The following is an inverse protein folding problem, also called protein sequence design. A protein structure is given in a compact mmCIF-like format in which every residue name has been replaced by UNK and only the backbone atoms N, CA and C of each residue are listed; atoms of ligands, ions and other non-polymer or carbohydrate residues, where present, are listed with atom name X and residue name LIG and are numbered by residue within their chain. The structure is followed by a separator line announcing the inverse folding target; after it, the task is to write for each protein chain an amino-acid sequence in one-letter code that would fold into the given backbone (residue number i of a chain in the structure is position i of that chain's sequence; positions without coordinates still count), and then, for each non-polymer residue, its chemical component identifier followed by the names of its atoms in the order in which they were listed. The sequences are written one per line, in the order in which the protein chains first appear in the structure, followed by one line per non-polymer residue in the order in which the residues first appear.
data_IF_325924740122
#
_entry.id   IF_325924740122
#
_cell.length_a   1.000
_cell.length_b   1.000
_cell.length_c   1.000
_cell.angle_alpha   90.00
_cell.angle_beta   90.00
_cell.angle_gamma   90.00
#
_symmetry.space_group_name_H-M   'P 1'
#
loop_
_entity.id
_entity.type
_entity.pdbx_description
1 polymer ?
#
# COMPACT_ATOMS: atom_id res chain seq x y z
N UNK A 1 -75.50 33.55 -13.26
CA UNK A 1 -74.75 33.44 -12.07
C UNK A 1 -73.89 32.05 -12.33
N UNK A 2 -72.78 31.81 -12.59
CA UNK A 2 -72.32 30.11 -12.54
C UNK A 2 -71.95 29.82 -11.65
N UNK A 3 -72.18 28.58 -11.02
CA UNK A 3 -71.71 27.90 -9.72
C UNK A 3 -70.88 27.21 -10.29
N UNK A 4 -69.18 27.72 -9.10
CA UNK A 4 -68.26 27.13 -9.67
C UNK A 4 -67.97 26.04 -8.67
N UNK A 5 -67.67 24.57 -9.34
CA UNK A 5 -67.77 23.69 -8.41
C UNK A 5 -65.86 23.43 -8.07
N UNK A 6 -65.90 23.05 -6.65
CA UNK A 6 -63.93 22.96 -6.21
C UNK A 6 -64.29 21.56 -6.33
N UNK A 7 -62.47 21.07 -6.97
CA UNK A 7 -62.76 20.03 -7.21
C UNK A 7 -61.87 18.64 -6.08
N UNK A 8 -62.19 17.92 -5.90
CA UNK A 8 -61.96 16.82 -4.78
C UNK A 8 -60.85 16.71 -4.75
N UNK A 9 -60.06 16.89 -3.94
CA UNK A 9 -58.29 16.61 -3.46
C UNK A 9 -58.43 15.05 -3.43
N UNK A 10 -57.51 13.78 -4.04
CA UNK A 10 -57.77 12.78 -3.85
C UNK A 10 -56.34 12.54 -3.06
N UNK A 11 -56.19 12.24 -2.13
CA UNK A 11 -54.72 11.91 -1.39
C UNK A 11 -54.85 10.64 -1.78
N UNK A 12 -53.43 10.41 -2.22
CA UNK A 12 -53.30 8.98 -2.24
C UNK A 12 -52.05 8.72 -1.55
N UNK A 13 -52.63 7.58 -0.45
CA UNK A 13 -51.61 7.20 0.84
C UNK A 13 -50.69 6.46 -0.02
N UNK A 14 -49.58 6.26 -0.13
CA UNK A 14 -48.35 6.14 -0.68
C UNK A 14 -47.93 4.94 0.86
N UNK A 15 -48.00 3.43 0.36
CA UNK A 15 -47.39 2.53 1.18
C UNK A 15 -45.99 2.63 1.45
N UNK A 16 -45.25 2.61 2.13
CA UNK A 16 -43.55 2.54 2.02
C UNK A 16 -43.38 1.26 2.56
N UNK A 17 -43.26 0.55 1.87
CA UNK A 17 -42.56 -0.96 2.56
C UNK A 17 -41.07 -0.65 2.37
N UNK A 18 -41.24 -0.73 4.27
CA UNK A 18 -39.81 -0.90 4.66
C UNK A 18 -39.22 -2.21 4.47
N UNK A 19 -38.59 -2.61 3.47
CA UNK A 19 -37.40 -3.96 3.84
C UNK A 19 -36.77 -4.11 4.00
N UNK A 20 -37.15 -4.85 5.18
CA UNK A 20 -35.44 -5.07 6.29
C UNK A 20 -34.84 -6.27 5.70
N UNK A 21 -33.52 -5.35 5.40
CA UNK A 21 -32.64 -6.56 4.35
C UNK A 21 -32.31 -6.57 6.04
N UNK A 22 -32.30 -8.26 6.27
CA UNK A 22 -31.43 -8.28 7.57
C UNK A 22 -30.16 -9.60 7.07
N UNK A 23 -29.22 -8.40 7.46
CA UNK A 23 -27.56 -9.02 7.39
C UNK A 23 -27.57 -10.00 8.30
N UNK A 24 -27.44 -11.28 7.22
CA UNK A 24 -26.99 -12.23 8.11
C UNK A 24 -25.51 -12.32 8.30
N UNK A 25 -25.19 -12.24 10.18
CA UNK A 25 -23.51 -12.05 10.33
C UNK A 25 -23.22 -13.84 9.58
N UNK A 26 -22.39 -13.75 9.17
CA UNK A 26 -21.62 -14.66 8.18
C UNK A 26 -20.85 -14.84 9.73
N UNK A 27 -20.57 -16.31 10.16
CA UNK A 27 -20.24 -16.44 11.69
C UNK A 27 -18.45 -16.81 10.74
N UNK A 28 -17.30 -15.94 10.84
CA UNK A 28 -16.28 -16.46 10.47
C UNK A 28 -15.84 -17.67 11.52
N UNK A 29 -15.22 -18.85 10.36
CA UNK A 29 -15.19 -19.76 10.61
C UNK A 29 -13.13 -20.00 11.17
N UNK A 30 -13.45 -20.02 12.87
CA UNK A 30 -11.99 -20.08 13.14
C UNK A 30 -11.16 -21.07 11.93
N UNK A 31 -9.71 -20.43 11.25
CA UNK A 31 -8.73 -21.11 10.30
C UNK A 31 -7.80 -22.13 11.77
N UNK A 32 -7.29 -23.05 10.95
CA UNK A 32 -6.70 -24.25 12.06
C UNK A 32 -5.53 -23.27 11.96
N UNK A 33 -4.93 -23.00 13.07
CA UNK A 33 -3.73 -22.19 13.27
C UNK A 33 -2.02 -23.18 12.62
N UNK A 34 -2.84 -24.39 13.12
CA UNK A 34 -1.15 -25.06 12.32
C UNK A 34 -1.01 -25.34 11.07
N UNK A 35 -2.47 -25.00 10.07
CA UNK A 35 -2.65 -25.10 8.67
C UNK A 35 -1.86 -23.51 7.88
N UNK A 36 -2.05 -22.63 8.76
CA UNK A 36 -1.97 -21.59 8.58
C UNK A 36 -1.96 -20.17 9.65
N UNK A 37 -1.22 -19.02 9.80
CA UNK A 37 -1.03 -18.02 9.96
C UNK A 37 -1.11 -16.75 9.20
N UNK A 38 -2.32 -15.54 9.55
CA UNK A 38 -2.57 -14.79 8.63
C UNK A 38 -2.20 -13.56 9.52
N UNK A 39 -2.52 -12.40 9.11
CA UNK A 39 -2.53 -10.68 10.09
C UNK A 39 -3.18 -9.30 8.99
N UNK A 40 -4.44 -9.72 9.66
CA UNK A 40 -5.17 -8.64 8.63
C UNK A 40 -4.43 -7.26 8.79
N UNK A 41 -5.08 -6.20 7.87
CA UNK A 41 -4.00 -5.20 7.82
C UNK A 41 -4.10 -4.13 9.04
N UNK A 42 -4.84 -4.07 10.21
CA UNK A 42 -4.86 -3.79 11.22
C UNK A 42 -3.93 -4.17 12.44
N UNK A 43 -3.51 -5.57 11.97
CA UNK A 43 -2.64 -6.54 12.77
C UNK A 43 -1.21 -5.98 12.14
N UNK A 44 -0.93 -5.25 10.92
CA UNK A 44 0.38 -5.09 10.52
C UNK A 44 1.36 -4.43 11.44
N UNK A 45 2.33 -4.60 12.25
CA UNK A 45 3.53 -4.34 12.77
C UNK A 45 4.49 -3.13 12.33
N UNK A 46 3.13 -1.78 11.85
CA UNK A 46 3.89 -0.40 11.55
C UNK A 46 5.67 -0.35 12.59
N UNK A 47 6.73 0.11 11.87
CA UNK A 47 7.52 0.90 12.82
C UNK A 47 8.34 2.04 11.18
N UNK A 48 8.00 2.66 12.17
CA UNK A 48 8.45 4.61 11.60
C UNK A 48 9.65 4.85 11.59
N UNK A 49 10.47 5.10 10.63
CA UNK A 49 11.93 5.76 9.98
C UNK A 49 11.67 7.11 10.09
N UNK A 50 12.55 7.62 10.37
CA UNK A 50 12.78 9.45 10.52
C UNK A 50 12.76 9.85 8.83
N UNK A 51 13.32 8.84 7.82
CA UNK A 51 13.44 8.98 6.38
C UNK A 51 12.32 9.20 6.00
N UNK A 52 11.02 9.37 6.75
CA UNK A 52 9.64 9.55 6.17
C UNK A 52 8.99 8.16 5.49
N UNK A 53 9.31 7.15 5.78
CA UNK A 53 8.68 5.92 5.51
C UNK A 53 8.06 4.90 7.14
N UNK A 54 7.57 4.21 6.93
CA UNK A 54 7.38 3.09 8.04
C UNK A 54 7.79 1.70 7.01
N UNK A 55 8.39 0.68 8.07
CA UNK A 55 8.22 -0.98 7.88
C UNK A 55 7.61 -2.21 8.61
N UNK A 56 7.31 -3.11 8.06
CA UNK A 56 6.74 -4.00 9.16
C UNK A 56 7.54 -5.51 8.14
N UNK A 57 8.25 -6.12 9.07
CA UNK A 57 8.29 -7.50 8.71
C UNK A 57 7.52 -8.46 8.86
N UNK A 58 6.83 -9.09 7.98
CA UNK A 58 6.05 -10.24 7.74
C UNK A 58 6.62 -11.54 7.96
N UNK A 59 8.04 -11.42 7.73
CA UNK A 59 8.77 -13.21 7.25
C UNK A 59 9.82 -12.69 7.56
N UNK A 60 11.14 -13.39 8.62
CA UNK A 60 12.58 -13.26 8.44
C UNK A 60 12.83 -12.35 9.11
N UNK A 61 14.29 -11.89 9.01
CA UNK A 61 15.19 -10.97 9.40
C UNK A 61 16.00 -10.11 8.44
N UNK A 62 15.52 -8.94 7.69
CA UNK A 62 15.87 -8.08 6.72
C UNK A 62 17.90 -7.62 7.46
N UNK A 63 18.00 -8.45 8.83
CA UNK A 63 19.44 -7.96 9.26
C UNK A 63 20.27 -8.34 9.01
N UNK A 64 19.75 -9.83 9.03
CA UNK A 64 20.63 -10.82 9.47
C UNK A 64 20.42 -11.72 7.82
N UNK A 65 21.40 -12.74 7.54
CA UNK A 65 21.27 -13.74 6.47
C UNK A 65 20.13 -14.63 6.27
N UNK A 66 19.66 -14.42 5.52
CA UNK A 66 18.49 -15.51 4.95
C UNK A 66 17.11 -14.81 4.39
N UNK A 67 16.46 -15.24 4.11
CA UNK A 67 15.29 -14.53 3.13
C UNK A 67 14.13 -13.96 4.00
N UNK A 68 14.49 -13.03 3.83
CA UNK A 68 13.10 -12.13 3.86
C UNK A 68 12.12 -11.72 3.35
N UNK A 69 10.79 -11.04 3.88
CA UNK A 69 9.21 -10.52 3.45
C UNK A 69 9.08 -9.15 4.44
N UNK A 70 9.10 -7.76 3.64
CA UNK A 70 8.81 -6.57 4.31
C UNK A 70 7.77 -5.86 3.48
N UNK A 71 6.92 -5.59 4.36
CA UNK A 71 6.03 -4.32 3.57
C UNK A 71 6.96 -2.81 4.12
N UNK A 72 6.93 -2.17 2.65
CA UNK A 72 7.40 -0.63 3.26
C UNK A 72 6.69 0.26 3.00
N UNK A 73 6.32 1.22 3.23
CA UNK A 73 5.46 2.50 3.38
C UNK A 73 6.08 3.87 3.43
N UNK A 74 6.35 4.82 1.95
CA UNK A 74 6.85 5.66 1.72
C UNK A 74 5.29 6.71 2.06
N UNK A 75 5.55 7.39 2.79
CA UNK A 75 4.47 9.01 2.97
C UNK A 75 4.83 9.73 2.04
N UNK A 76 3.53 10.02 1.67
CA UNK A 76 3.79 11.21 0.91
C UNK A 76 4.86 12.13 0.59
N UNK A 77 5.75 13.05 -0.15
CA UNK A 77 6.53 13.96 -0.19
C UNK A 77 7.67 13.66 0.20
N UNK A 78 7.63 11.88 0.31
CA UNK A 78 9.48 11.00 1.01
C UNK A 78 9.90 10.36 0.06
N UNK A 79 11.27 10.82 -0.40
CA UNK A 79 12.01 9.61 -1.39
C UNK A 79 13.29 9.18 -1.19
N UNK A 80 13.59 8.60 -0.69
CA UNK A 80 15.59 7.83 -0.73
C UNK A 80 15.77 8.99 -1.09
N UNK A 81 17.33 9.32 -1.03
CA UNK A 81 18.49 9.39 -1.72
C UNK A 81 19.00 8.53 -2.85
N UNK A 82 20.03 8.66 -3.54
CA UNK A 82 20.75 7.81 -4.37
C UNK A 82 21.78 6.53 -3.76
N UNK A 83 21.34 5.58 -3.71
CA UNK A 83 21.51 4.26 -2.75
C UNK A 83 21.93 2.88 -3.74
N UNK A 84 22.28 2.19 -2.77
CA UNK A 84 22.32 0.34 -3.65
C UNK A 84 22.31 -0.64 -2.21
N UNK A 85 22.37 -1.82 -2.69
CA UNK A 85 21.68 -3.35 -2.12
C UNK A 85 22.92 -4.09 -2.22
N UNK A 86 23.56 -4.94 -1.24
CA UNK A 86 24.13 -5.73 -1.72
C UNK A 86 23.53 -6.87 -2.39
N UNK A 87 22.15 -7.27 -2.78
CA UNK A 87 21.53 -8.50 -2.48
C UNK A 87 20.05 -7.73 -3.57
N UNK A 88 20.05 -8.66 -4.80
CA UNK A 88 18.75 -8.16 -5.77
C UNK A 88 17.52 -8.51 -4.32
N UNK A 89 16.89 -7.19 -5.24
CA UNK A 89 15.54 -7.38 -4.04
C UNK A 89 14.23 -7.28 -5.10
N UNK A 90 13.37 -8.35 -4.86
CA UNK A 90 11.64 -8.36 -5.45
C UNK A 90 10.37 -7.69 -5.00
N UNK A 91 10.00 -6.26 -6.06
CA UNK A 91 9.38 -5.78 -5.33
C UNK A 91 7.56 -5.60 -5.77
N UNK A 92 6.92 -5.46 -5.22
CA UNK A 92 5.51 -4.97 -5.97
C UNK A 92 4.98 -4.63 -5.02
N UNK A 93 4.04 -3.46 -6.42
CA UNK A 93 3.23 -2.39 -5.75
C UNK A 93 2.29 -2.91 -5.25
N UNK A 94 1.72 -2.61 -3.71
CA UNK A 94 0.40 -3.14 -3.22
C UNK A 94 -0.58 -1.82 -3.54
N UNK A 95 -0.20 -0.65 -2.89
CA UNK A 95 -0.94 1.06 -3.27
C UNK A 95 -0.22 1.75 -3.43
N UNK A 96 -1.20 3.03 -4.05
CA UNK A 96 -0.57 4.06 -4.26
C UNK A 96 0.21 4.30 -5.34
N UNK A 97 1.03 5.02 -6.09
CA UNK A 97 1.81 5.10 -7.09
C UNK A 97 3.62 5.26 -6.51
N UNK A 98 4.24 4.44 -6.52
CA UNK A 98 6.13 4.40 -6.70
C UNK A 98 6.38 4.82 -7.72
N UNK A 99 7.38 6.16 -7.24
CA UNK A 99 7.87 6.43 -8.11
C UNK A 99 9.90 6.48 -8.03
N UNK A 100 10.22 5.88 -8.86
CA UNK A 100 11.54 5.15 -8.99
C UNK A 100 12.84 5.82 -9.80
N UNK A 101 13.77 6.11 -9.50
CA UNK A 101 14.53 6.76 -10.28
C UNK A 101 16.40 5.53 -10.11
N UNK A 102 17.15 5.83 -11.44
CA UNK A 102 18.02 5.47 -11.20
C UNK A 102 19.60 6.02 -11.28
N UNK A 103 21.10 5.64 -10.90
CA UNK A 103 21.82 6.79 -11.06
C UNK A 103 22.10 6.72 -9.79
N UNK A 104 23.14 7.87 -9.43
CA UNK A 104 24.24 8.94 -8.81
C UNK A 104 23.73 9.78 -9.01
N UNK A 105 22.73 10.78 -9.56
CA UNK A 105 22.46 11.91 -9.76
C UNK A 105 21.21 11.90 -9.24
N UNK A 106 20.63 12.64 -7.68
CA UNK A 106 19.28 12.64 -7.59
C UNK A 106 18.24 13.53 -8.64
N UNK A 107 17.60 13.08 -9.23
CA UNK A 107 16.58 13.48 -9.86
C UNK A 107 15.15 12.92 -10.04
N UNK A 108 14.65 13.55 -8.64
CA UNK A 108 13.27 13.29 -8.18
C UNK A 108 11.84 13.13 -9.89
N UNK A 109 12.34 14.40 -10.41
CA UNK A 109 11.71 14.65 -11.50
C UNK A 109 11.66 13.87 -13.09
N UNK A 110 12.84 13.03 -13.11
CA UNK A 110 13.15 12.36 -13.88
C UNK A 110 12.71 10.78 -13.32
N UNK A 111 12.32 10.61 -12.15
CA UNK A 111 11.55 9.42 -11.92
C UNK A 111 10.90 9.13 -12.49
N UNK A 112 10.35 7.43 -12.83
CA UNK A 112 9.30 6.72 -13.60
C UNK A 112 8.10 5.94 -12.58
N UNK A 113 6.94 6.47 -12.49
CA UNK A 113 5.69 5.94 -11.85
C UNK A 113 5.42 4.57 -12.13
N UNK A 114 5.24 4.13 -10.74
CA UNK A 114 5.16 2.29 -11.18
C UNK A 114 3.34 2.35 -10.25
N UNK A 115 2.65 2.03 -11.23
CA UNK A 115 1.59 1.62 -9.98
C UNK A 115 0.93 0.67 -9.67
N UNK A 116 0.18 0.15 -8.91
CA UNK A 116 -0.73 -1.00 -8.28
C UNK A 116 -0.55 -2.04 -9.11
N UNK A 117 -0.01 -3.10 -9.37
CA UNK A 117 0.36 -4.53 -9.74
C UNK A 117 1.87 -4.39 -10.65
N UNK A 118 2.53 -3.16 -10.35
CA UNK A 118 3.70 -3.08 -10.89
C UNK A 118 4.87 -3.93 -10.41
N UNK A 119 6.16 -4.84 -11.00
CA UNK A 119 6.84 -5.54 -10.20
C UNK A 119 8.21 -5.02 -10.90
N UNK A 120 9.24 -4.89 -10.10
CA UNK A 120 10.06 -4.40 -10.19
C UNK A 120 11.40 -5.27 -9.46
N UNK A 121 12.38 -5.42 -10.43
CA UNK A 121 13.58 -5.61 -9.40
C UNK A 121 14.93 -5.06 -9.33
N UNK A 122 15.36 -4.94 -7.98
CA UNK A 122 16.42 -3.90 -7.79
C UNK A 122 17.73 -5.17 -7.47
N UNK A 123 18.59 -5.02 -8.45
CA UNK A 123 19.47 -5.94 -8.89
C UNK A 123 20.67 -5.22 -7.70
N UNK A 124 21.34 -6.28 -6.85
CA UNK A 124 22.58 -5.94 -6.35
C UNK A 124 23.35 -4.60 -6.23
N UNK A 125 23.80 -4.11 -5.73
CA UNK A 125 24.38 -3.05 -6.23
C UNK A 125 24.56 -1.62 -6.99
N UNK A 126 23.36 -1.94 -8.07
CA UNK A 126 23.02 -0.91 -9.03
C UNK A 126 22.46 -0.08 -8.03
N UNK A 127 22.78 1.47 -8.50
CA UNK A 127 21.95 2.29 -7.71
C UNK A 127 20.82 2.88 -8.19
N UNK A 128 19.58 3.18 -7.01
CA UNK A 128 18.65 3.42 -7.31
C UNK A 128 18.37 4.46 -6.34
N UNK A 129 17.10 5.69 -6.66
CA UNK A 129 16.71 6.17 -5.83
C UNK A 129 15.05 5.84 -5.95
N UNK A 130 13.95 5.87 -4.56
CA UNK A 130 12.71 5.78 -5.05
C UNK A 130 11.86 6.23 -3.94
N UNK A 131 10.38 6.33 -4.08
CA UNK A 131 9.41 7.08 -2.80
C UNK A 131 8.34 7.34 -3.56
N UNK A 132 7.34 8.43 -2.90
CA UNK A 132 6.15 8.71 -2.71
C UNK A 132 6.11 10.54 -3.16
N UNK A 133 5.74 10.64 -4.22
CA UNK A 133 5.28 12.26 -4.26
C UNK A 133 4.02 12.46 -3.45
N UNK A 134 2.78 12.18 -4.39
CA UNK A 134 1.20 12.91 -4.39
C UNK A 134 0.74 12.30 -3.27
N UNK A 135 0.91 11.12 -2.66
CA UNK A 135 0.51 10.05 -2.06
C UNK A 135 1.41 9.05 -1.23
N UNK A 136 0.71 8.90 -0.44
CA UNK A 136 1.21 7.39 0.31
C UNK A 136 1.62 6.05 -0.73
N UNK A 137 2.75 5.56 -0.81
CA UNK A 137 3.09 3.90 -1.37
C UNK A 137 2.90 2.79 -0.66
N UNK A 138 2.35 1.67 -0.84
CA UNK A 138 2.91 0.54 0.07
C UNK A 138 3.24 -0.45 -1.03
N UNK A 139 4.84 -1.11 -0.69
CA UNK A 139 5.00 -1.96 -1.58
C UNK A 139 5.68 -3.39 -0.25
N UNK A 140 5.65 -4.15 -0.80
CA UNK A 140 5.77 -5.85 -0.58
C UNK A 140 7.34 -6.04 -1.06
N UNK A 141 8.42 -6.17 -0.57
CA UNK A 141 9.90 -6.44 -0.56
C UNK A 141 10.20 -7.93 -0.20
N UNK A 142 10.53 -8.61 -1.09
CA UNK A 142 11.23 -9.79 -0.69
C UNK A 142 12.58 -9.98 -1.26
N UNK A 143 13.45 -10.15 -0.26
CA UNK A 143 14.95 -10.64 -0.95
C UNK A 143 15.76 -11.11 0.43
N UNK A 144 16.79 -11.37 0.08
CA UNK A 144 18.06 -12.06 0.29
C UNK A 144 18.71 -11.46 1.37
N UNK A 145 18.62 -11.45 3.04
CA UNK A 145 19.18 -10.14 4.11
C UNK A 145 20.93 -10.35 4.45
N UNK A 146 21.81 -9.56 4.64
CA UNK A 146 21.39 -8.62 5.18
C UNK A 146 20.88 -7.26 4.13
N UNK A 147 20.11 -6.56 4.54
CA UNK A 147 18.98 -5.55 3.75
C UNK A 147 20.19 -4.48 3.76
N UNK A 148 21.43 -4.06 3.69
CA UNK A 148 21.84 -2.87 4.15
C UNK A 148 21.86 -2.08 3.19
N UNK A 149 21.36 -0.86 3.74
CA UNK A 149 21.61 0.60 2.24
C UNK A 149 23.20 0.98 2.04
N UNK A 150 24.03 1.56 1.23
CA UNK A 150 24.78 1.92 0.83
C UNK A 150 24.71 3.50 0.29
N UNK A 151 24.86 4.40 0.84
CA UNK A 151 24.66 5.58 0.05
C UNK A 151 25.91 5.72 -1.19
N UNK A 152 25.18 6.44 -2.41
CA UNK A 152 25.69 6.52 -3.56
C UNK A 152 25.77 7.50 -4.30
N UNK A 153 24.96 8.62 -3.53
CA UNK A 153 24.32 10.36 -4.57
C UNK A 153 26.00 10.53 -4.86
N UNK A 154 26.25 11.43 -5.89
CA UNK A 154 27.41 12.09 -6.29
C UNK A 154 26.80 13.37 -6.29
N UNK A 155 27.46 14.86 -5.50
CA UNK A 155 27.08 16.20 -5.31
C UNK A 155 27.43 17.10 -6.74
#
# INVERSE_FOLDING_TARGET
MPIFRKPRQRWLAGLVIAGFVSLASVKATDLNPAALIYKSPNQIPWVDSPAGSSQAVLRGDPEKPGPYIVLTKWHAGHMSRPHFHPNDRFITVISGTWWVGTGTKYDPDSTVPMPPGSFVTHFGKQVHYDGAKDGDVVLEIVGEGPATSTPAEVK
#
